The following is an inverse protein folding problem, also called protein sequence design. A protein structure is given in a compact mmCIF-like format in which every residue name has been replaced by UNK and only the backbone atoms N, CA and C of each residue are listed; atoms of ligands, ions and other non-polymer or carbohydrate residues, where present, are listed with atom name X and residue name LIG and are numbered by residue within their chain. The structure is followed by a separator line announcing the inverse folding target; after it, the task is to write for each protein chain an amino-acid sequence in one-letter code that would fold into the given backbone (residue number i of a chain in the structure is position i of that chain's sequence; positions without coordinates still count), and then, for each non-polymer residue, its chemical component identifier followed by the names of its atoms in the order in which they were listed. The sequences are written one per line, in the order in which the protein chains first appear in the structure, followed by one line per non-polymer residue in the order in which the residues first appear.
data_IF_385433034187
#
_entry.id   IF_385433034187
#
_cell.length_a   1.000
_cell.length_b   1.000
_cell.length_c   1.000
_cell.angle_alpha   90.00
_cell.angle_beta   90.00
_cell.angle_gamma   90.00
#
_symmetry.space_group_name_H-M   'P 1'
#
loop_
_entity.id
_entity.type
_entity.pdbx_description
1 polymer ?
#
# COMPACT_ATOMS: atom_id res chain seq x y z
N UNK A 1 8.46 -13.89 17.08
CA UNK A 1 7.12 -14.29 16.95
C UNK A 1 6.89 -14.58 15.41
N UNK A 2 6.66 -15.82 14.71
CA UNK A 2 6.16 -15.57 13.52
C UNK A 2 4.95 -14.99 13.40
N UNK A 3 4.20 -14.07 12.55
CA UNK A 3 2.21 -13.93 12.54
C UNK A 3 1.95 -15.10 12.08
N UNK A 4 0.83 -15.66 13.02
CA UNK A 4 -0.36 -15.90 12.31
C UNK A 4 -1.27 -15.53 10.99
N UNK A 5 -1.26 -16.36 9.89
CA UNK A 5 -2.24 -16.08 8.88
C UNK A 5 -3.43 -16.82 9.07
N UNK A 6 -4.59 -15.91 9.33
CA UNK A 6 -5.68 -16.95 9.28
C UNK A 6 -6.31 -17.61 8.18
N UNK A 7 -6.23 -18.87 7.71
CA UNK A 7 -6.80 -19.86 7.04
C UNK A 7 -7.76 -19.25 6.16
N UNK A 8 -8.74 -18.47 6.43
CA UNK A 8 -9.71 -17.76 5.69
C UNK A 8 -9.35 -16.63 4.94
N UNK A 9 -8.21 -16.01 5.43
CA UNK A 9 -7.74 -14.36 4.77
C UNK A 9 -7.74 -14.62 3.22
N UNK A 10 -8.32 -13.68 2.73
CA UNK A 10 -8.39 -13.36 1.41
C UNK A 10 -7.54 -12.21 0.94
N UNK A 11 -6.86 -12.57 -0.04
CA UNK A 11 -5.66 -11.06 -0.27
C UNK A 11 -6.37 -10.27 -1.53
N UNK A 12 -7.57 -10.73 -2.02
CA UNK A 12 -8.16 -10.21 -3.04
C UNK A 12 -9.12 -9.08 -2.54
N UNK A 13 -9.53 -9.16 -0.40
CA UNK A 13 -10.42 -8.30 0.28
C UNK A 13 -9.36 -7.23 0.31
N UNK A 14 -10.27 -5.91 0.31
CA UNK A 14 -9.17 -5.05 0.67
C UNK A 14 -8.92 -4.77 2.21
N UNK A 15 -7.99 -5.00 3.09
CA UNK A 15 -7.25 -4.56 3.91
C UNK A 15 -7.02 -2.95 4.49
N UNK A 16 -8.35 -2.45 5.39
CA UNK A 16 -7.96 -1.33 5.46
C UNK A 16 -6.96 -1.26 6.66
N UNK A 17 -5.63 -0.69 6.57
CA UNK A 17 -5.33 -0.16 7.89
C UNK A 17 -5.87 1.23 8.97
N UNK A 18 -5.76 2.14 7.58
CA UNK A 18 -6.99 3.08 8.44
C UNK A 18 -8.38 3.54 7.82
N UNK A 19 -9.22 4.12 8.11
CA UNK A 19 -10.02 4.55 7.87
C UNK A 19 -10.13 5.23 6.08
N UNK A 20 -9.12 5.75 5.61
CA UNK A 20 -9.05 6.05 4.81
C UNK A 20 -8.05 5.67 3.46
N UNK A 21 -6.93 3.99 3.92
CA UNK A 21 -5.64 3.20 3.23
C UNK A 21 -5.75 2.64 3.72
N UNK A 22 -6.53 1.65 2.27
CA UNK A 22 -6.53 0.03 1.95
C UNK A 22 -5.23 -0.28 1.18
N UNK A 23 -5.04 -1.49 1.11
CA UNK A 23 -4.43 -2.32 0.46
C UNK A 23 -4.99 -3.64 -0.01
N UNK A 24 -4.53 -3.79 -1.32
CA UNK A 24 -5.20 -5.57 -1.88
C UNK A 24 -4.33 -5.89 -2.91
N UNK A 25 -4.50 -7.25 -3.55
CA UNK A 25 -3.93 -7.44 -4.51
C UNK A 25 -4.42 -7.00 -5.88
N UNK A 26 -3.86 -7.53 -6.99
CA UNK A 26 -4.54 -6.74 -8.36
C UNK A 26 -6.01 -7.16 -8.27
N UNK A 27 -6.58 -8.61 -7.48
CA UNK A 27 -7.81 -8.87 -8.12
C UNK A 27 -9.09 -8.00 -6.87
N UNK A 28 -8.41 -7.61 -6.24
CA UNK A 28 -9.26 -6.43 -5.59
C UNK A 28 -9.27 -5.10 -6.36
N UNK A 29 -8.61 -4.65 -7.09
CA UNK A 29 -8.94 -3.12 -7.92
C UNK A 29 -10.47 -3.36 -7.97
N UNK A 30 -11.04 -4.33 -9.06
CA UNK A 30 -12.69 -3.93 -9.30
C UNK A 30 -13.05 -3.44 -8.14
N UNK A 31 -13.15 -3.73 -7.18
CA UNK A 31 -14.01 -4.25 -5.78
C UNK A 31 -13.46 -2.89 -5.38
N UNK A 32 -12.42 -2.13 -5.55
CA UNK A 32 -12.27 -0.75 -4.75
C UNK A 32 -12.73 0.33 -5.95
N UNK A 33 -12.44 0.38 -7.00
CA UNK A 33 -12.84 1.07 -7.72
C UNK A 33 -14.88 1.43 -7.46
N UNK A 34 -15.18 0.01 -7.56
CA UNK A 34 -17.38 0.04 -6.89
C UNK A 34 -17.14 0.77 -5.82
N UNK A 35 -16.39 0.92 -4.86
CA UNK A 35 -16.40 1.90 -3.64
C UNK A 35 -16.15 3.57 -3.84
N UNK A 36 -15.84 3.48 -5.45
CA UNK A 36 -15.35 4.88 -5.48
C UNK A 36 -14.24 4.93 -4.62
N UNK A 37 -12.67 4.02 -4.40
CA UNK A 37 -11.86 4.81 -3.78
C UNK A 37 -10.56 4.63 -4.94
N UNK A 38 -9.89 5.79 -4.41
CA UNK A 38 -8.45 6.23 -5.85
C UNK A 38 -7.56 4.75 -5.46
N UNK A 39 -7.25 4.64 -6.38
CA UNK A 39 -6.18 3.39 -6.77
C UNK A 39 -4.96 3.48 -7.37
N UNK A 40 -4.33 3.05 -6.21
CA UNK A 40 -2.91 3.54 -7.15
C UNK A 40 -2.27 2.28 -7.18
N UNK A 41 -1.21 1.80 -8.73
CA UNK A 41 -0.78 0.80 -8.92
C UNK A 41 0.52 0.99 -8.36
N UNK A 42 1.49 0.46 -7.80
CA UNK A 42 2.71 0.05 -7.31
C UNK A 42 3.72 -1.10 -8.27
N UNK A 43 2.72 -1.88 -8.90
CA UNK A 43 3.73 -2.77 -9.51
C UNK A 43 4.23 -2.21 -10.66
N UNK A 44 4.85 -2.44 -11.53
CA UNK A 44 5.49 -2.35 -12.95
C UNK A 44 4.69 -3.06 -13.90
N UNK A 45 4.56 -4.09 -13.99
CA UNK A 45 4.72 -5.13 -14.43
C UNK A 45 3.32 -5.20 -14.88
N UNK A 46 2.31 -4.51 -14.40
CA UNK A 46 0.99 -4.72 -13.82
C UNK A 46 -0.23 -3.31 -14.85
N UNK A 47 -0.71 -3.99 -15.55
CA UNK A 47 -1.22 -2.87 -16.33
C UNK A 47 -2.38 -2.83 -16.48
N UNK A 48 -3.10 -2.08 -15.44
CA UNK A 48 -5.27 -2.17 -15.52
C UNK A 48 -5.70 -0.57 -15.49
N UNK A 49 -6.69 -0.29 -14.89
CA UNK A 49 -7.48 0.73 -15.31
C UNK A 49 -7.25 1.39 -13.50
N UNK A 50 -6.15 1.16 -12.97
CA UNK A 50 -5.99 2.12 -11.63
C UNK A 50 -6.36 3.78 -11.71
N UNK A 51 -6.00 4.34 -10.90
CA UNK A 51 -6.12 5.83 -11.20
C UNK A 51 -4.55 6.41 -11.55
N UNK A 52 -3.84 5.94 -10.91
CA UNK A 52 -2.29 6.36 -11.74
C UNK A 52 -1.67 5.20 -10.88
N UNK A 53 -0.62 5.40 -11.74
CA UNK A 53 0.43 3.62 -11.78
C UNK A 53 1.74 4.58 -11.23
N UNK A 54 2.20 4.28 -9.79
CA UNK A 54 3.43 5.00 -9.60
C UNK A 54 4.24 3.45 -8.96
N UNK A 55 5.22 3.03 -10.28
CA UNK A 55 5.84 1.88 -9.76
C UNK A 55 7.42 1.91 -8.84
N UNK A 56 7.12 0.99 -8.21
CA UNK A 56 8.29 0.76 -6.79
C UNK A 56 9.15 -0.33 -7.88
N UNK A 57 10.31 0.12 -8.05
CA UNK A 57 11.39 -1.06 -8.82
C UNK A 57 12.00 -1.20 -7.67
N UNK A 58 11.97 -2.09 -7.00
CA UNK A 58 13.45 -2.43 -6.46
C UNK A 58 14.50 -2.31 -6.71
N UNK A 59 15.76 -2.01 -6.25
CA UNK A 59 17.58 -2.10 -6.72
C UNK A 59 17.69 -1.29 -7.68
N UNK A 60 16.36 0.15 -8.12
CA UNK A 60 16.61 0.80 -9.05
C UNK A 60 17.47 2.09 -8.83
N UNK A 61 17.30 1.86 -7.00
CA UNK A 61 17.79 3.39 -6.58
C UNK A 61 17.17 4.42 -6.37
N UNK A 62 15.87 4.43 -7.29
CA UNK A 62 14.58 5.55 -6.96
C UNK A 62 13.69 5.09 -6.10
N UNK A 63 13.63 4.13 -5.59
CA UNK A 63 12.65 3.90 -4.63
C UNK A 63 12.07 4.55 -3.23
N UNK A 64 13.01 5.29 -2.90
CA UNK A 64 12.52 6.09 -1.82
C UNK A 64 12.04 7.62 -2.77
N UNK A 65 12.74 8.07 -3.57
CA UNK A 65 11.94 9.19 -4.46
C UNK A 65 9.94 9.15 -4.75
N UNK A 66 9.95 7.53 -5.27
CA UNK A 66 8.93 7.14 -5.50
C UNK A 66 8.14 6.84 -4.57
N UNK A 67 8.42 6.51 -2.98
CA UNK A 67 7.47 6.41 -2.20
C UNK A 67 7.28 7.67 -1.78
N UNK A 68 8.21 8.80 -1.75
CA UNK A 68 7.73 10.48 -1.50
C UNK A 68 6.59 10.93 -2.63
N UNK A 69 6.65 10.16 -4.00
CA UNK A 69 5.73 10.51 -5.19
C UNK A 69 3.97 9.85 -4.50
N UNK A 70 4.59 8.61 -4.44
CA UNK A 70 3.20 7.58 -3.76
C UNK A 70 2.56 8.19 -2.40
N UNK A 71 3.47 9.02 -1.35
CA UNK A 71 2.84 9.87 -0.39
C UNK A 71 2.54 11.04 -0.44
N UNK A 72 2.79 11.69 -1.23
CA UNK A 72 2.21 13.05 -2.16
C UNK A 72 0.81 12.83 -2.52
N UNK A 73 0.51 11.50 -3.48
CA UNK A 73 -0.36 11.62 -4.23
C UNK A 73 -1.22 11.14 -2.88
N UNK A 74 -1.22 9.91 -2.09
CA UNK A 74 -2.22 9.52 -1.03
C UNK A 74 -3.08 10.65 -0.15
N UNK A 75 -1.81 11.71 0.43
CA UNK A 75 -2.29 12.95 1.05
C UNK A 75 -3.01 13.54 0.42
N UNK A 76 -2.64 14.42 -0.52
CA UNK A 76 -3.58 14.75 -1.46
C UNK A 76 -4.69 14.44 -1.71
N UNK A 77 -5.17 13.03 -1.89
CA UNK A 77 -6.13 12.18 -2.30
C UNK A 77 -6.80 12.16 -0.74
N UNK A 78 -6.49 12.20 0.23
CA UNK A 78 -7.01 12.28 1.38
C UNK A 78 -7.58 13.54 1.71
N UNK A 79 -6.51 14.10 2.00
CA UNK A 79 -7.05 15.58 2.54
C UNK A 79 -7.38 16.80 1.77
N UNK A 80 -7.34 16.65 0.69
CA UNK A 80 -8.30 17.62 -0.80
C UNK A 80 -9.52 17.08 -1.44
N UNK A 81 -9.42 15.79 -1.71
CA UNK A 81 -10.49 15.21 -2.02
C UNK A 81 -11.43 14.40 -1.37
N UNK A 82 -10.75 14.29 -0.10
CA UNK A 82 -11.95 13.49 1.07
C UNK A 82 -12.25 11.82 0.61
N UNK A 83 -11.32 11.72 -0.27
CA UNK A 83 -11.43 10.06 -0.92
C UNK A 83 -11.07 9.10 0.02
N UNK A 84 -10.96 7.41 0.03
CA UNK A 84 -10.25 6.66 0.74
C UNK A 84 -9.09 6.15 -0.44
N UNK A 85 -7.92 6.18 -0.24
CA UNK A 85 -7.02 5.06 -1.18
C UNK A 85 -7.19 4.17 -0.63
N UNK A 86 -6.90 3.22 -2.04
CA UNK A 86 -6.20 1.89 -2.09
C UNK A 86 -5.02 1.34 -3.09
N UNK A 87 -4.30 1.32 -2.11
CA UNK A 87 -2.74 0.82 -3.11
C UNK A 87 -2.64 -0.47 -3.13
N UNK A 88 -2.41 -0.79 -4.60
CA UNK A 88 -2.38 -2.24 -4.65
C UNK A 88 -0.94 -2.37 -5.31
N UNK A 89 -0.14 -4.12 -5.58
CA UNK A 89 0.93 -4.44 -6.17
C UNK A 89 0.25 -5.49 -6.75
N UNK A 90 0.94 -6.65 -6.90
CA UNK A 90 0.71 -7.94 -7.62
C UNK A 90 -0.54 -8.76 -6.19
N UNK A 91 0.51 -8.75 -5.16
CA UNK A 91 -0.08 -9.98 -3.99
C UNK A 91 -0.78 -8.89 -2.45
N UNK A 92 -0.30 -7.74 -3.16
CA UNK A 92 -0.57 -6.68 -1.63
C UNK A 92 -0.01 -7.06 -0.25
N UNK A 93 1.43 -7.55 -0.66
CA UNK A 93 2.47 -7.93 0.55
C UNK A 93 3.37 -7.00 0.42
N UNK A 94 4.11 -6.52 -0.37
CA UNK A 94 5.54 -6.28 -0.35
C UNK A 94 5.30 -4.34 -0.84
N UNK A 95 5.70 -4.48 -2.07
CA UNK A 95 5.20 -3.26 -2.66
C UNK A 95 4.54 -2.20 -2.07
N UNK A 96 3.06 -2.56 -2.35
CA UNK A 96 1.58 -1.86 -1.68
C UNK A 96 2.13 -1.64 -0.21
N UNK A 97 2.40 -2.64 0.33
CA UNK A 97 2.94 -2.75 1.77
C UNK A 97 3.96 -1.56 2.12
N UNK A 98 4.99 -1.36 1.52
CA UNK A 98 5.87 -0.42 1.82
C UNK A 98 5.43 0.69 1.48
N UNK A 99 4.90 1.22 0.69
CA UNK A 99 4.25 2.71 0.52
C UNK A 99 3.44 2.75 1.00
N UNK A 100 2.23 1.88 1.75
CA UNK A 100 1.43 2.55 2.90
C UNK A 100 2.10 2.60 4.26
N UNK A 101 3.06 1.83 4.17
CA UNK A 101 4.05 2.01 5.65
C UNK A 101 5.03 3.36 5.66
N UNK A 102 5.40 4.06 4.93
CA UNK A 102 5.75 4.70 3.97
C UNK A 102 4.90 6.23 4.48
N UNK A 103 3.39 5.81 4.40
CA UNK A 103 2.81 7.49 4.18
C UNK A 103 2.65 7.52 5.56
N UNK A 104 2.30 6.31 6.00
CA UNK A 104 1.96 6.51 7.94
C UNK A 104 3.27 7.16 8.20
N UNK A 105 4.59 6.20 8.42
CA UNK A 105 5.39 7.04 9.10
C UNK A 105 5.41 8.59 8.83
N UNK A 106 5.13 9.01 7.85
CA UNK A 106 5.47 10.70 7.67
C UNK A 106 4.26 11.46 8.22
N UNK A 107 3.26 11.16 7.84
CA UNK A 107 2.27 11.41 8.14
C UNK A 107 1.80 11.64 9.41
N UNK A 108 1.45 10.39 9.94
CA UNK A 108 1.44 9.85 11.30
C UNK A 108 2.76 10.60 12.21
N UNK A 109 3.58 10.29 11.62
CA UNK A 109 4.89 10.63 12.81
C UNK A 109 5.48 9.56 13.64
N UNK A 110 5.08 8.09 13.23
CA UNK A 110 5.23 7.22 13.93
C UNK A 110 6.55 6.25 13.57
N UNK A 111 7.18 5.58 14.05
CA UNK A 111 8.23 4.60 13.56
C UNK A 111 7.97 3.63 12.58
N UNK A 112 8.52 3.23 11.65
CA UNK A 112 8.56 2.21 10.33
C UNK A 112 8.13 1.08 11.26
N UNK A 113 8.96 0.33 12.49
CA UNK A 113 8.20 -0.68 13.03
C UNK A 113 6.78 -0.68 13.58
N UNK A 114 6.30 0.91 14.09
CA UNK A 114 4.93 1.36 14.46
C UNK A 114 4.06 0.87 13.19
N UNK A 115 4.57 1.16 12.30
CA UNK A 115 3.46 1.74 10.85
C UNK A 115 3.70 -0.02 10.36
N UNK A 116 4.52 -0.85 10.43
CA UNK A 116 4.11 -1.93 10.01
C UNK A 116 3.39 -2.91 10.88
N UNK A 117 3.60 -2.84 12.23
CA UNK A 117 2.46 -3.47 13.12
C UNK A 117 1.25 -2.86 12.93
N UNK A 118 0.43 -1.43 12.57
CA UNK A 118 -0.79 -1.21 12.33
C UNK A 118 -0.77 -2.29 10.93
N UNK A 119 0.25 -2.51 10.05
CA UNK A 119 -0.15 -2.73 8.31
C UNK A 119 -0.53 -4.58 8.92
N UNK A 120 0.57 -5.07 9.33
CA UNK A 120 0.28 -6.87 9.76
C UNK A 120 -1.27 -6.90 11.03
N UNK A 121 -1.71 -6.05 11.26
CA UNK A 121 -2.78 -6.17 11.88
C UNK A 121 -4.06 -6.28 10.88
N UNK A 122 -4.13 -5.70 10.32
CA UNK A 122 -5.03 -5.40 9.05
C UNK A 122 -4.65 -6.37 7.91
N UNK A 123 -3.60 -6.71 7.48
CA UNK A 123 -2.90 -7.38 6.70
C UNK A 123 -1.84 -8.33 6.64
N UNK A 124 -2.09 -9.34 7.45
CA UNK A 124 -0.90 -10.31 8.17
C UNK A 124 0.07 -11.07 6.96
N UNK A 125 -0.76 -11.11 5.68
CA UNK A 125 0.16 -11.30 5.05
C UNK A 125 1.92 -10.64 4.84
N UNK A 126 1.00 -9.38 4.81
CA UNK A 126 2.51 -8.37 5.02
C UNK A 126 3.70 -8.52 4.99
N UNK A 127 4.70 -8.71 3.81
CA UNK A 127 5.77 -8.36 3.98
C UNK A 127 6.70 -7.13 4.52
N UNK A 128 8.07 -7.65 5.38
CA UNK A 128 8.47 -6.13 5.83
C UNK A 128 9.91 -6.33 4.65
N UNK A 129 9.83 -4.96 3.43
CA UNK A 129 10.81 -4.80 2.83
C UNK A 129 11.40 -3.73 3.06
N UNK A 130 11.71 -3.32 4.46
CA UNK A 130 11.91 -1.57 4.32
C UNK A 130 13.48 -1.68 4.04
N UNK A 131 14.21 -2.48 3.77
CA UNK A 131 15.44 -2.34 3.07
C UNK A 131 15.61 -1.93 1.88
N UNK A 132 14.05 -2.09 1.08
CA UNK A 132 14.49 -1.53 -0.39
C UNK A 132 14.61 0.29 -0.58
N UNK A 133 14.34 0.64 0.34
CA UNK A 133 14.14 1.86 0.70
C UNK A 133 15.27 2.25 0.38
N UNK A 134 16.84 1.77 1.02
CA UNK A 134 17.96 2.42 0.73
C UNK A 134 18.69 1.77 -0.60
N UNK A 135 17.99 0.36 -1.72
CA UNK A 135 18.46 -0.35 -2.59
C UNK A 135 18.50 0.80 -3.94
#
# INVERSE_FOLDING_TARGET
MPRRIPDDFNPASISWVTERVGITAVDGVDEAKQYGCFVINVAGEIENDADIKLAIEPRSGTVRERLDEIAETMREVIEEQGREVVVHCAMGMERSVLAVVWYLHGEAGITLDEAYDLVYEARPIAVDRRHWIYS
#
